data_IF_376387974624
#
_entry.id   IF_376387974624
#
_cell.length_a   1.000
_cell.length_b   1.000
_cell.length_c   1.000
_cell.angle_alpha   90.00
_cell.angle_beta   90.00
_cell.angle_gamma   90.00
#
_symmetry.space_group_name_H-M   'P 1'
#
loop_
_entity.id
_entity.type
_entity.pdbx_description
1 polymer ?
#
# COMPACT_ATOMS: atom_id res chain seq x y z
N UNK A 1 24.63 5.02 -31.07
CA UNK A 1 23.64 5.27 -30.13
C UNK A 1 23.29 6.80 -29.53
N UNK A 2 21.86 7.27 -29.30
CA UNK A 2 22.35 8.57 -28.33
C UNK A 2 21.86 7.49 -26.57
N UNK A 3 21.82 8.53 -25.66
CA UNK A 3 21.76 7.99 -24.74
C UNK A 3 20.33 7.58 -24.45
N UNK A 4 19.22 8.43 -25.04
CA UNK A 4 18.33 7.85 -25.35
C UNK A 4 17.49 6.46 -25.42
N UNK A 5 18.26 6.19 -26.91
CA UNK A 5 17.94 4.98 -27.40
C UNK A 5 18.84 4.04 -26.45
N UNK A 6 19.60 4.03 -25.66
CA UNK A 6 20.14 3.29 -24.83
C UNK A 6 19.16 2.82 -23.62
N UNK A 7 18.69 4.06 -22.95
CA UNK A 7 17.77 3.75 -22.42
C UNK A 7 16.17 3.43 -22.21
N UNK A 8 15.67 3.30 -23.42
CA UNK A 8 14.66 2.83 -23.82
C UNK A 8 14.03 0.96 -24.22
N UNK A 9 15.75 0.68 -24.56
CA UNK A 9 16.49 -0.38 -24.56
C UNK A 9 16.22 -1.22 -23.15
N UNK A 10 16.61 -0.70 -22.32
CA UNK A 10 17.11 -0.87 -20.93
C UNK A 10 15.64 -1.28 -20.18
N UNK A 11 14.66 0.09 -20.43
CA UNK A 11 13.07 -0.31 -19.61
C UNK A 11 12.45 -1.25 -20.06
N UNK A 12 12.58 -1.35 -21.66
CA UNK A 12 11.70 -2.80 -22.04
C UNK A 12 12.38 -3.99 -21.68
N UNK A 13 13.59 -3.98 -21.42
CA UNK A 13 14.63 -5.34 -20.95
C UNK A 13 13.96 -5.43 -19.68
N UNK A 14 13.95 -4.39 -18.61
CA UNK A 14 12.99 -4.83 -17.25
C UNK A 14 12.10 -5.17 -17.16
N UNK A 15 10.94 -4.66 -18.32
CA UNK A 15 9.57 -5.04 -18.63
C UNK A 15 9.28 -6.37 -19.22
N UNK A 16 9.78 -6.85 -20.06
CA UNK A 16 10.22 -8.14 -20.44
C UNK A 16 10.26 -9.71 -19.13
N UNK A 17 11.38 -8.89 -18.84
CA UNK A 17 11.73 -10.26 -17.45
C UNK A 17 10.85 -10.12 -16.30
N UNK A 18 10.16 -8.83 -15.85
CA UNK A 18 8.53 -8.42 -15.48
C UNK A 18 7.79 -9.73 -15.46
N UNK A 19 7.43 -9.74 -17.11
CA UNK A 19 6.69 -10.43 -17.51
C UNK A 19 7.00 -12.00 -17.41
N UNK A 20 7.86 -11.94 -18.03
CA UNK A 20 8.85 -13.70 -17.35
C UNK A 20 8.42 -13.70 -16.47
N UNK A 21 8.67 -13.49 -15.33
CA UNK A 21 8.42 -13.54 -13.82
C UNK A 21 6.99 -13.73 -13.15
N UNK A 22 5.76 -12.86 -13.87
CA UNK A 22 4.88 -12.75 -13.59
C UNK A 22 4.34 -14.22 -14.20
N UNK A 23 4.51 -14.79 -15.12
CA UNK A 23 3.83 -15.87 -15.90
C UNK A 23 4.66 -17.18 -14.83
N UNK A 24 5.52 -17.16 -14.15
CA UNK A 24 6.05 -17.85 -13.30
C UNK A 24 5.60 -17.71 -11.59
N UNK A 25 5.24 -16.52 -11.37
CA UNK A 25 5.11 -16.73 -10.30
C UNK A 25 3.80 -15.51 -10.25
N UNK A 26 2.71 -16.10 -10.80
CA UNK A 26 1.39 -15.48 -10.26
C UNK A 26 0.23 -16.45 -9.74
N UNK A 27 0.37 -16.08 -8.68
CA UNK A 27 -1.33 -17.18 -8.04
C UNK A 27 -2.46 -16.63 -7.82
N UNK A 28 -3.50 -17.88 -8.19
CA UNK A 28 -5.34 -17.27 -8.23
C UNK A 28 -5.56 -16.90 -6.81
N UNK A 29 -5.73 -16.30 -6.55
CA UNK A 29 -6.38 -16.05 -5.40
C UNK A 29 -7.87 -16.77 -4.72
N UNK A 30 -8.71 -17.28 -5.49
CA UNK A 30 -9.61 -17.27 -5.68
C UNK A 30 -9.13 -19.54 -5.56
N UNK A 31 -8.35 -20.33 -5.58
CA UNK A 31 -7.80 -21.16 -5.41
C UNK A 31 -6.74 -21.16 -4.37
N UNK A 32 -5.93 -20.31 -4.20
CA UNK A 32 -4.88 -20.19 -3.36
C UNK A 32 -5.02 -19.70 -1.97
N UNK A 33 -6.22 -19.30 -1.30
CA UNK A 33 -6.74 -18.87 -0.21
C UNK A 33 -8.10 -19.73 -0.09
N UNK A 34 -7.86 -20.44 1.50
CA UNK A 34 -9.33 -20.65 2.08
C UNK A 34 -10.19 -20.55 2.35
N UNK A 35 -11.02 -20.27 1.42
CA UNK A 35 -12.23 -19.39 1.76
C UNK A 35 -13.14 -20.15 2.01
N UNK A 36 -13.16 -21.63 2.47
CA UNK A 36 -14.44 -21.93 2.97
C UNK A 36 -14.07 -22.75 4.57
N UNK A 37 -12.60 -22.85 4.83
CA UNK A 37 -12.76 -22.79 6.55
C UNK A 37 -13.63 -21.55 7.22
N UNK A 38 -14.42 -21.73 8.27
CA UNK A 38 -15.15 -20.37 9.03
C UNK A 38 -13.41 -19.59 9.93
N UNK A 39 -13.78 -18.67 9.83
CA UNK A 39 -13.26 -17.88 10.56
C UNK A 39 -12.77 -18.20 12.07
N UNK A 40 -12.01 -18.88 12.91
CA UNK A 40 -11.90 -19.20 13.76
C UNK A 40 -10.78 -18.02 14.45
N UNK A 41 -11.99 -17.04 15.45
CA UNK A 41 -11.98 -15.96 16.55
C UNK A 41 -10.79 -15.67 17.14
N UNK A 42 -10.11 -17.51 17.57
CA UNK A 42 -8.87 -17.50 18.21
C UNK A 42 -7.76 -16.63 17.67
N UNK A 43 -7.80 -16.72 16.29
CA UNK A 43 -6.79 -15.58 15.59
C UNK A 43 -6.67 -14.47 16.06
N UNK A 44 -5.31 -13.44 15.59
CA UNK A 44 -5.83 -12.13 15.22
C UNK A 44 -5.46 -11.78 13.67
N UNK A 45 -6.31 -11.14 13.13
CA UNK A 45 -6.10 -10.68 11.76
C UNK A 45 -4.67 -9.90 11.15
N UNK A 46 -3.72 -9.44 12.33
CA UNK A 46 -2.55 -8.72 11.97
C UNK A 46 -1.62 -8.95 13.05
N UNK A 47 -0.52 -9.05 13.04
CA UNK A 47 0.40 -9.49 14.19
C UNK A 47 0.08 -8.34 14.90
N UNK A 48 0.11 -8.60 16.26
CA UNK A 48 0.13 -7.89 17.78
C UNK A 48 0.47 -6.44 17.63
N UNK A 49 1.85 -6.28 17.51
CA UNK A 49 2.61 -5.29 17.47
C UNK A 49 2.33 -3.97 16.33
N UNK A 50 1.75 -4.58 15.40
CA UNK A 50 1.14 -3.57 14.61
C UNK A 50 0.00 -2.98 15.15
N UNK A 51 -0.67 -3.46 15.48
CA UNK A 51 -2.19 -3.17 15.89
C UNK A 51 -2.17 -1.37 16.79
N UNK A 52 -2.92 -0.23 16.53
CA UNK A 52 -2.61 1.38 16.64
C UNK A 52 -2.43 1.10 18.26
N UNK A 53 -3.08 -0.06 19.10
CA UNK A 53 -3.44 0.46 20.70
C UNK A 53 -1.93 -0.78 21.03
N UNK A 54 -1.40 -1.56 20.43
CA UNK A 54 -0.31 -2.16 20.88
C UNK A 54 0.92 -1.53 22.43
N UNK A 55 0.76 -1.58 22.88
CA UNK A 55 1.91 -1.43 23.93
C UNK A 55 1.46 0.16 24.66
N UNK A 56 0.09 0.25 24.85
CA UNK A 56 -0.59 1.30 25.53
C UNK A 56 -1.96 0.66 26.94
N UNK A 57 -1.90 1.61 27.43
CA UNK A 57 -2.67 1.27 29.14
C UNK A 57 -4.08 0.30 28.46
N UNK A 58 -4.87 1.19 27.31
CA UNK A 58 -5.77 0.06 26.82
C UNK A 58 -5.59 -0.97 25.91
N UNK A 59 -4.45 -1.29 25.69
CA UNK A 59 -4.22 -2.60 25.07
C UNK A 59 -3.72 -3.77 26.37
N UNK A 60 -3.42 -3.62 27.23
CA UNK A 60 -2.93 -4.27 28.31
C UNK A 60 -4.01 -4.03 28.80
N UNK A 61 -5.15 -3.26 28.95
CA UNK A 61 -6.62 -3.50 29.86
C UNK A 61 -7.33 -4.64 28.96
N UNK A 62 -7.10 -4.87 27.55
CA UNK A 62 -8.10 -5.47 27.15
C UNK A 62 -7.63 -6.91 27.29
N UNK A 63 -9.25 -7.44 27.24
CA UNK A 63 -9.09 -8.84 27.11
C UNK A 63 -8.42 -9.64 25.46
N UNK A 64 -8.04 -10.68 25.63
CA UNK A 64 -7.38 -11.51 24.38
C UNK A 64 -8.28 -11.62 23.15
N UNK A 65 -9.68 -11.44 23.53
CA UNK A 65 -10.83 -11.40 22.56
C UNK A 65 -10.73 -10.49 21.82
N UNK A 66 -11.10 -8.94 22.60
CA UNK A 66 -11.01 -7.51 22.15
C UNK A 66 -9.64 -7.49 21.36
N UNK A 67 -8.36 -7.83 21.97
CA UNK A 67 -7.08 -8.02 21.04
C UNK A 67 -7.50 -8.36 19.96
N UNK A 68 -7.98 -9.61 19.46
CA UNK A 68 -7.94 -10.11 18.44
C UNK A 68 -9.20 -9.98 17.32
N UNK A 69 -10.19 -9.46 18.07
CA UNK A 69 -11.38 -8.36 16.98
C UNK A 69 -10.83 -7.29 16.55
N UNK A 70 -9.90 -6.21 17.46
CA UNK A 70 -9.15 -5.26 17.14
C UNK A 70 -8.24 -5.52 15.98
N UNK A 71 -7.55 -6.31 16.03
CA UNK A 71 -6.76 -6.80 14.61
C UNK A 71 -7.27 -6.97 13.92
N UNK A 72 -8.27 -7.37 13.67
CA UNK A 72 -9.11 -8.18 12.58
C UNK A 72 -9.61 -7.33 12.24
N UNK A 73 -10.04 -6.33 12.73
CA UNK A 73 -10.95 -5.01 12.13
C UNK A 73 -9.76 -3.88 11.93
N UNK A 74 -8.84 -3.78 12.12
CA UNK A 74 -7.62 -3.13 11.48
C UNK A 74 -7.12 -3.74 9.82
N UNK A 75 -6.88 -4.84 10.37
CA UNK A 75 -6.27 -5.95 8.57
C UNK A 75 -7.24 -5.33 8.32
N UNK A 76 -8.86 -5.80 7.96
CA UNK A 76 -9.83 -5.44 7.11
C UNK A 76 -9.82 -3.75 6.44
N UNK A 77 -9.51 -2.81 7.34
CA UNK A 77 -9.44 -1.79 7.42
C UNK A 77 -8.17 -1.13 6.16
N UNK A 78 -7.01 -1.86 6.53
CA UNK A 78 -6.09 -1.72 5.83
C UNK A 78 -5.98 -2.29 4.45
N UNK A 79 -6.92 -3.56 4.10
CA UNK A 79 -7.11 -4.31 3.32
C UNK A 79 -8.37 -3.07 2.48
N UNK A 80 -9.34 -2.86 2.45
CA UNK A 80 -10.41 -1.52 2.41
C UNK A 80 -9.29 -0.64 1.89
N UNK A 81 -8.42 0.08 2.57
CA UNK A 81 -7.69 1.28 2.19
C UNK A 81 -6.51 0.73 1.17
N UNK A 82 -6.29 -0.25 0.80
CA UNK A 82 -5.64 -0.91 -0.93
C UNK A 82 -6.21 -1.24 -1.55
N UNK A 83 -7.53 -1.64 -1.72
CA UNK A 83 -8.37 -1.49 -2.73
C UNK A 83 -8.98 -0.41 -3.29
N UNK A 84 -9.15 0.68 -2.14
CA UNK A 84 -9.24 2.23 -2.78
C UNK A 84 -8.03 2.67 -3.34
N UNK A 85 -6.97 2.36 -3.06
CA UNK A 85 -5.68 2.97 -3.42
C UNK A 85 -5.45 2.07 -4.85
N UNK A 86 -5.62 1.16 -5.05
CA UNK A 86 -5.35 0.15 -6.33
C UNK A 86 -6.33 0.85 -7.31
N UNK A 87 -7.39 0.73 -7.05
CA UNK A 87 -8.54 1.46 -7.85
C UNK A 87 -8.03 2.51 -8.58
N UNK A 88 -7.55 4.07 -7.76
CA UNK A 88 -6.89 4.93 -8.30
C UNK A 88 -5.62 4.65 -9.31
N UNK A 89 -4.27 3.94 -9.03
CA UNK A 89 -3.36 3.47 -9.48
C UNK A 89 -3.88 2.96 -10.85
N UNK A 90 -5.00 1.94 -10.78
CA UNK A 90 -4.67 1.20 -11.84
C UNK A 90 -5.88 2.23 -12.77
N UNK A 91 -6.78 3.29 -12.52
CA UNK A 91 -7.11 4.18 -14.04
C UNK A 91 -6.10 5.05 -14.03
N UNK A 92 -5.17 5.48 -13.03
CA UNK A 92 -3.50 6.66 -13.51
C UNK A 92 -2.75 5.92 -14.77
N UNK A 93 -2.62 4.36 -14.37
CA UNK A 93 -2.15 3.29 -15.40
C UNK A 93 -2.54 3.04 -17.06
N UNK A 94 -3.55 3.11 -16.57
CA UNK A 94 -4.71 2.48 -17.59
C UNK A 94 -4.79 4.18 -18.71
N UNK A 95 -4.96 5.31 -18.05
CA UNK A 95 -4.55 6.67 -18.79
C UNK A 95 -3.03 7.03 -19.79
N UNK A 96 -2.17 6.46 -18.65
CA UNK A 96 -1.08 6.80 -18.84
C UNK A 96 -0.43 5.48 -20.74
N UNK A 97 -0.87 4.74 -20.72
CA UNK A 97 -1.08 3.52 -21.50
C UNK A 97 -1.80 3.59 -22.66
N UNK A 98 -3.29 4.37 -22.50
CA UNK A 98 -4.28 4.05 -23.49
C UNK A 98 -3.88 4.41 -24.82
N UNK A 99 -3.11 4.61 -25.61
CA UNK A 99 -3.40 5.27 -26.84
C UNK A 99 -1.34 4.46 -27.07
N UNK A 100 -0.51 4.02 -26.29
CA UNK A 100 0.87 3.66 -26.50
C UNK A 100 0.96 2.18 -26.96
N UNK A 101 1.78 1.87 -28.31
CA UNK A 101 2.20 0.87 -29.51
C UNK A 101 2.07 -0.48 -28.16
N UNK A 102 1.12 -1.51 -28.84
CA UNK A 102 0.81 -2.39 -28.01
C UNK A 102 1.93 -3.55 -28.07
N UNK A 103 2.27 -3.79 -29.19
CA UNK A 103 4.03 -4.49 -29.43
C UNK A 103 5.11 -3.92 -28.26
N UNK A 104 5.01 -3.02 -27.87
CA UNK A 104 5.94 -2.81 -26.81
C UNK A 104 5.58 -3.61 -25.51
N UNK A 105 6.66 -4.04 -24.76
CA UNK A 105 6.78 -4.95 -23.73
C UNK A 105 6.27 -4.03 -22.55
N UNK A 106 6.74 -2.90 -22.54
CA UNK A 106 6.18 -2.00 -21.37
C UNK A 106 4.56 -2.12 -20.77
N UNK A 107 4.09 -1.62 -22.32
CA UNK A 107 2.67 -1.96 -22.64
C UNK A 107 2.05 -2.92 -21.82
N UNK A 108 2.49 -4.53 -22.72
CA UNK A 108 1.83 -5.23 -22.10
C UNK A 108 2.20 -5.63 -20.45
N UNK A 109 3.28 -5.17 -19.85
CA UNK A 109 3.48 -5.59 -18.60
C UNK A 109 2.34 -4.47 -17.48
N UNK A 110 2.07 -3.08 -18.37
CA UNK A 110 0.91 -2.12 -17.80
C UNK A 110 -0.30 -2.83 -17.32
N UNK A 111 -0.94 -3.75 -18.43
CA UNK A 111 -2.10 -4.47 -18.42
C UNK A 111 -1.83 -5.61 -17.33
N UNK A 112 -0.55 -6.27 -17.52
CA UNK A 112 -0.53 -7.49 -16.79
C UNK A 112 -0.54 -6.81 -14.98
N UNK A 113 -0.05 -5.67 -14.63
CA UNK A 113 -0.16 -5.16 -13.18
C UNK A 113 -1.36 -4.60 -13.31
N UNK A 114 -2.08 -4.05 -14.24
CA UNK A 114 -3.64 -3.73 -13.68
C UNK A 114 -4.81 -5.09 -13.68
N UNK A 115 -4.14 -6.33 -14.33
CA UNK A 115 -4.92 -7.40 -14.03
C UNK A 115 -4.55 -8.65 -12.77
N UNK A 116 -3.13 -7.76 -12.19
CA UNK A 116 -2.62 -8.82 -11.22
C UNK A 116 -3.72 -7.51 -10.34
N UNK A 117 -3.44 -6.29 -9.91
CA UNK A 117 -4.46 -5.33 -8.69
C UNK A 117 -5.80 -5.81 -8.99
N UNK A 118 -6.80 -6.19 -10.27
CA UNK A 118 -7.86 -6.28 -9.80
C UNK A 118 -8.32 -7.54 -9.37
N UNK A 119 -7.19 -9.06 -9.12
CA UNK A 119 -7.37 -10.08 -8.17
C UNK A 119 -6.94 -9.77 -6.88
N UNK A 120 -5.82 -8.89 -6.61
CA UNK A 120 -5.69 -8.76 -5.39
C UNK A 120 -6.77 -7.96 -4.14
N UNK A 121 -7.66 -6.66 -5.16
CA UNK A 121 -8.54 -6.18 -4.72
C UNK A 121 -10.20 -7.10 -4.69
N UNK A 122 -10.27 -7.81 -5.22
CA UNK A 122 -11.23 -8.88 -4.89
C UNK A 122 -10.94 -9.78 -4.26
N UNK A 123 -9.50 -10.15 -3.75
CA UNK A 123 -8.78 -10.92 -2.55
C UNK A 123 -8.83 -10.63 -1.40
N UNK A 124 -8.66 -9.02 -1.49
CA UNK A 124 -8.65 -8.29 -0.39
C UNK A 124 -10.62 -8.28 0.31
N UNK A 125 -11.38 -7.83 -0.65
CA UNK A 125 -12.79 -7.81 -0.46
C UNK A 125 -13.61 -8.65 0.32
N UNK A 126 -12.69 -10.35 -0.56
CA UNK A 126 -12.77 -11.90 -0.03
C UNK A 126 -12.79 -11.60 1.64
N UNK A 127 -11.43 -11.15 1.51
CA UNK A 127 -10.57 -11.46 3.09
C UNK A 127 -11.82 -10.16 4.19
N UNK A 128 -11.57 -9.12 3.75
CA UNK A 128 -12.37 -8.48 4.43
C UNK A 128 -13.87 -8.98 4.60
N UNK A 129 -14.67 -9.39 3.90
CA UNK A 129 -15.72 -9.79 4.27
C UNK A 129 -15.48 -11.26 5.49
N UNK A 130 -14.85 -12.09 4.77
CA UNK A 130 -15.05 -13.35 5.76
C UNK A 130 -14.06 -13.03 7.04
N UNK A 131 -13.69 -11.73 7.26
CA UNK A 131 -13.40 -11.08 8.73
C UNK A 131 -14.62 -10.59 9.25
N UNK A 132 -15.43 -10.53 8.65
CA UNK A 132 -16.30 -10.18 9.33
C UNK A 132 -16.53 -8.99 9.69
N UNK A 133 -16.03 -7.81 9.23
CA UNK A 133 -15.62 -6.44 8.80
C UNK A 133 -16.49 -5.96 7.93
N UNK A 134 -17.27 -4.50 8.68
CA UNK A 134 -18.22 -3.61 7.41
C UNK A 134 -16.78 -3.16 6.35
N UNK A 135 -17.58 -2.54 5.21
CA UNK A 135 -17.02 -1.29 4.51
C UNK A 135 -16.49 -0.23 5.04
N UNK A 136 -14.55 -0.11 5.46
CA UNK A 136 -13.99 0.74 5.84
C UNK A 136 -13.95 1.57 4.70
N UNK A 137 -13.71 2.99 4.81
CA UNK A 137 -13.58 3.88 3.58
C UNK A 137 -12.72 4.86 4.20
N UNK A 138 -11.95 5.56 3.72
CA UNK A 138 -11.19 6.92 3.85
C UNK A 138 -12.00 8.42 3.97
N UNK A 139 -11.66 9.37 4.44
CA UNK A 139 -12.43 10.38 4.92
C UNK A 139 -12.55 10.95 3.37
N UNK A 140 -14.63 11.32 3.50
CA UNK A 140 -14.87 11.71 2.13
C UNK A 140 -13.64 13.44 1.47
N UNK A 141 -13.02 13.94 2.38
CA UNK A 141 -11.65 14.75 1.73
C UNK A 141 -11.43 13.83 0.97
N UNK A 142 -10.27 12.85 1.66
CA UNK A 142 -9.31 12.51 0.87
C UNK A 142 -10.00 11.34 -0.77
N UNK A 143 -11.27 10.65 -0.19
CA UNK A 143 -11.74 10.62 -1.67
C UNK A 143 -12.06 10.98 -2.94
N UNK A 144 -12.68 12.73 -2.48
CA UNK A 144 -12.18 13.69 -3.36
C UNK A 144 -11.06 14.27 -3.94
N UNK A 145 -9.91 14.05 -2.73
CA UNK A 145 -8.29 14.25 -3.54
C UNK A 145 -7.82 13.24 -4.03
N UNK A 146 -8.16 12.06 -3.86
CA UNK A 146 -8.11 10.77 -4.67
C UNK A 146 -8.52 10.84 -5.88
N UNK A 147 -10.10 11.36 -6.16
CA UNK A 147 -10.73 11.97 -7.53
C UNK A 147 -9.72 12.99 -8.24
N UNK A 148 -9.48 13.56 -7.77
CA UNK A 148 -8.84 15.12 -8.28
C UNK A 148 -6.84 14.39 -8.36
N UNK A 149 -6.78 14.01 -7.75
CA UNK A 149 -5.07 13.31 -8.22
C UNK A 149 -5.26 11.60 -9.26
N UNK A 150 -5.61 11.24 -8.90
CA UNK A 150 -6.09 10.02 -10.38
C UNK A 150 -6.67 11.04 -10.98
N UNK A 151 -6.96 11.99 -11.71
CA UNK A 151 -7.85 12.77 -13.03
C UNK A 151 -6.40 13.51 -13.45
N UNK A 152 -5.44 14.45 -12.65
CA UNK A 152 -4.57 15.16 -12.66
C UNK A 152 -3.34 14.65 -12.78
N UNK A 153 -2.88 13.82 -11.79
CA UNK A 153 -1.58 13.20 -11.45
C UNK A 153 -1.15 12.54 -12.86
N UNK A 154 0.17 12.83 -13.42
CA UNK A 154 0.89 12.18 -14.29
C UNK A 154 2.42 11.99 -14.49
N UNK A 155 3.16 11.18 -14.83
CA UNK A 155 4.32 11.12 -15.35
C UNK A 155 4.92 9.91 -14.02
N UNK A 156 5.87 10.98 -13.61
CA UNK A 156 6.95 10.42 -12.08
C UNK A 156 5.92 11.06 -10.89
N UNK A 157 5.10 11.13 -10.65
CA UNK A 157 3.98 11.69 -9.50
C UNK A 157 3.18 10.61 -8.99
N UNK A 158 2.77 9.73 -10.41
CA UNK A 158 2.06 8.43 -10.34
C UNK A 158 2.68 7.49 -9.91
N UNK A 159 3.78 7.07 -10.31
CA UNK A 159 5.00 5.88 -10.04
C UNK A 159 5.23 6.06 -8.42
N UNK A 160 5.45 7.33 -8.39
CA UNK A 160 6.66 7.59 -6.87
C UNK A 160 5.28 7.63 -5.79
N UNK A 161 3.74 7.78 -5.98
CA UNK A 161 3.12 7.53 -5.14
C UNK A 161 2.50 6.35 -4.77
N UNK A 162 2.74 5.53 -6.09
CA UNK A 162 2.39 3.51 -5.94
C UNK A 162 3.50 3.51 -4.89
N UNK A 163 4.37 3.71 -5.19
CA UNK A 163 5.97 3.29 -4.41
C UNK A 163 5.34 3.57 -2.89
N UNK A 164 4.80 4.62 -2.24
CA UNK A 164 4.62 5.14 -0.93
C UNK A 164 3.93 4.08 -0.79
N UNK A 165 2.92 3.87 -1.03
CA UNK A 165 1.59 2.77 -0.19
C UNK A 165 2.33 1.40 -0.34
N UNK A 166 3.12 1.06 -1.35
CA UNK A 166 3.49 -0.60 -1.65
C UNK A 166 4.71 -1.08 -0.80
N UNK A 167 5.51 0.04 -0.25
CA UNK A 167 6.66 0.09 0.46
C UNK A 167 6.13 -0.11 1.77
N UNK A 168 5.07 0.77 2.27
CA UNK A 168 4.54 0.88 3.65
C UNK A 168 3.89 -0.77 4.28
N UNK A 169 2.87 -0.82 3.02
CA UNK A 169 2.49 -2.49 3.16
C UNK A 169 3.16 -3.53 2.80
N UNK A 170 4.18 -4.00 2.39
CA UNK A 170 4.98 -4.71 1.87
C UNK A 170 5.79 -5.25 3.33
N UNK A 171 6.19 -4.06 4.15
CA UNK A 171 7.11 -4.31 5.57
C UNK A 171 5.84 -5.33 6.69
N UNK A 172 4.19 -4.37 6.66
CA UNK A 172 3.46 -4.83 7.20
C UNK A 172 3.07 -6.87 7.04
N UNK A 173 2.89 -6.80 5.63
CA UNK A 173 2.11 -7.89 5.37
C UNK A 173 3.55 -9.01 5.33
N UNK A 174 4.76 -8.77 5.12
CA UNK A 174 5.57 -9.98 5.45
C UNK A 174 6.17 -10.26 6.81
N UNK A 175 5.57 -9.14 7.52
CA UNK A 175 5.65 -9.46 9.40
C UNK A 175 3.96 -10.45 9.30
N UNK A 176 3.16 -10.01 8.82
CA UNK A 176 1.69 -10.67 9.09
C UNK A 176 1.82 -12.46 8.55
N UNK A 177 2.34 -12.23 7.21
CA UNK A 177 2.58 -13.61 6.85
C UNK A 177 3.93 -14.94 7.33
N UNK A 178 4.58 -14.30 8.32
CA UNK A 178 5.06 -14.99 9.11
C UNK A 178 4.83 -15.08 10.74
N UNK A 179 3.46 -14.47 11.30
CA UNK A 179 3.19 -14.54 12.36
C UNK A 179 1.78 -15.71 12.55
N UNK A 180 2.53 -16.78 13.01
CA UNK A 180 1.37 -17.79 13.39
C UNK A 180 0.12 -18.11 14.14
N UNK A 181 0.47 -16.82 15.19
CA UNK A 181 -0.83 -16.14 15.74
C UNK A 181 -2.13 -15.11 14.83
N UNK A 182 -1.35 -14.62 13.43
CA UNK A 182 -1.93 -14.70 12.13
C UNK A 182 -3.15 -15.41 11.64
N UNK A 183 -4.60 -15.06 11.39
CA UNK A 183 -5.62 -16.14 10.68
C UNK A 183 -4.79 -16.82 9.60
N UNK A 184 -4.45 -18.12 9.20
CA UNK A 184 -3.41 -18.70 8.34
C UNK A 184 -4.55 -18.14 6.76
N UNK A 185 -5.63 -18.17 6.54
CA UNK A 185 -6.01 -17.08 5.44
C UNK A 185 -5.77 -15.72 4.74
N UNK A 186 -5.37 -14.85 6.61
CA UNK A 186 -4.83 -13.58 5.94
C UNK A 186 -3.50 -13.93 5.59
N UNK A 187 -2.41 -14.81 6.11
CA UNK A 187 -1.03 -15.10 6.06
C UNK A 187 -0.74 -15.57 4.37
N UNK A 188 -2.01 -16.18 4.01
CA UNK A 188 -2.05 -16.51 2.44
C UNK A 188 -1.57 -15.20 1.79
N UNK A 189 -3.54 -14.98 1.80
CA UNK A 189 -3.53 -13.62 1.28
C UNK A 189 -2.22 -11.88 1.10
N UNK A 190 -1.62 -12.34 2.50
CA UNK A 190 -0.31 -11.57 2.39
C UNK A 190 0.82 -11.96 1.66
N UNK A 191 1.15 -13.29 1.40
CA UNK A 191 1.57 -13.84 0.96
C UNK A 191 2.22 -14.08 -0.64
N UNK A 192 0.79 -14.24 -1.19
CA UNK A 192 0.23 -13.69 -2.76
C UNK A 192 0.73 -12.26 -2.92
N UNK A 193 0.18 -11.47 -2.32
CA UNK A 193 0.22 -9.83 -2.31
C UNK A 193 2.09 -9.29 -2.23
N UNK A 194 2.64 -9.80 -1.20
CA UNK A 194 4.15 -9.63 -1.04
C UNK A 194 5.01 -10.29 -2.06
N UNK A 195 4.28 -11.17 -3.21
CA UNK A 195 5.22 -11.89 -4.31
C UNK A 195 5.19 -11.19 -5.14
N UNK A 196 4.06 -10.99 -5.22
CA UNK A 196 3.71 -10.33 -6.50
C UNK A 196 3.55 -8.43 -6.83
N UNK A 197 3.73 -7.71 -5.82
CA UNK A 197 3.67 -6.39 -5.04
C UNK A 197 5.76 -6.28 -5.34
N UNK A 198 6.27 -7.20 -5.01
CA UNK A 198 7.85 -7.39 -5.59
C UNK A 198 8.13 -6.47 -6.32
N UNK A 199 7.86 -7.11 -8.11
CA UNK A 199 7.58 -6.64 -9.23
C UNK A 199 6.96 -5.19 -9.70
N UNK A 200 5.95 -5.13 -9.43
CA UNK A 200 5.03 -3.46 -9.92
C UNK A 200 6.34 -2.77 -8.94
N UNK A 201 6.84 -2.47 -7.52
CA UNK A 201 7.87 -1.93 -7.15
C UNK A 201 9.31 -1.52 -7.76
N UNK A 202 9.48 -2.84 -8.91
CA UNK A 202 10.99 -2.26 -9.75
C UNK A 202 10.61 -1.37 -10.76
N UNK A 203 9.11 -2.11 -10.85
CA UNK A 203 8.86 -1.30 -12.14
C UNK A 203 8.44 0.05 -11.63
N UNK A 204 8.18 0.90 -11.26
CA UNK A 204 7.67 1.78 -9.98
C UNK A 204 8.73 2.62 -10.14
N UNK A 205 9.82 2.20 -9.52
CA UNK A 205 10.88 2.67 -9.27
C UNK A 205 11.95 2.80 -10.54
N UNK A 206 11.78 2.38 -11.62
CA UNK A 206 12.69 2.66 -12.84
C UNK A 206 12.06 4.14 -13.63
N UNK A 207 9.99 3.99 -13.80
CA UNK A 207 9.60 4.83 -14.29
C UNK A 207 9.82 5.82 -13.73
N UNK A 208 9.72 5.99 -12.02
CA UNK A 208 10.19 6.76 -11.79
C UNK A 208 11.64 7.83 -11.90
N UNK A 209 12.40 7.12 -11.68
CA UNK A 209 13.66 7.60 -11.77
C UNK A 209 13.89 8.19 -13.49
N UNK A 210 13.62 7.39 -14.33
CA UNK A 210 13.58 7.76 -15.74
C UNK A 210 12.86 8.96 -16.32
N UNK A 211 11.58 9.41 -15.36
CA UNK A 211 10.40 10.24 -15.60
C UNK A 211 11.34 11.56 -15.06
N UNK A 212 11.95 11.21 -13.67
CA UNK A 212 12.42 12.62 -13.26
C UNK A 212 14.11 12.50 -14.03
N UNK A 213 14.64 12.43 -14.94
CA UNK A 213 16.04 12.05 -15.47
C UNK A 213 15.68 13.28 -16.22
N UNK A 214 16.53 14.88 -15.96
CA UNK A 214 16.43 15.53 -16.80
C UNK A 214 15.20 16.75 -16.24
N UNK A 215 14.78 16.75 -14.84
CA UNK A 215 13.69 17.52 -14.38
C UNK A 215 14.00 18.35 -13.77
N UNK A 216 13.68 20.02 -14.04
CA UNK A 216 13.91 21.02 -13.55
C UNK A 216 13.35 20.87 -11.76
N UNK A 217 14.21 21.82 -11.35
CA UNK A 217 13.95 21.96 -9.79
C UNK A 217 12.48 22.37 -9.26
N UNK A 218 11.75 23.30 -9.83
CA UNK A 218 10.27 23.38 -9.42
C UNK A 218 9.80 22.00 -10.22
N UNK A 219 9.61 21.31 -10.96
CA UNK A 219 9.39 20.27 -11.15
C UNK A 219 8.87 19.29 -10.26
N UNK A 220 10.25 19.01 -9.81
CA UNK A 220 11.03 18.12 -8.74
C UNK A 220 10.09 18.71 -7.56
N UNK A 221 10.05 19.93 -7.24
CA UNK A 221 9.12 20.63 -5.83
C UNK A 221 7.94 20.21 -5.68
N UNK A 222 7.56 20.04 -6.93
CA UNK A 222 5.95 19.98 -7.18
C UNK A 222 5.19 18.58 -7.02
N UNK A 223 6.49 18.06 -7.85
CA UNK A 223 6.18 15.74 -7.36
C UNK A 223 6.59 15.97 -5.95
N UNK A 224 7.31 15.95 -4.98
CA UNK A 224 7.94 16.14 -4.35
C UNK A 224 6.68 16.28 -3.20
N UNK A 225 6.14 17.49 -3.40
CA UNK A 225 4.85 17.87 -2.48
C UNK A 225 3.44 16.79 -2.60
N UNK A 226 3.22 16.64 -4.12
CA UNK A 226 2.14 15.60 -4.39
C UNK A 226 2.41 14.36 -3.60
N UNK A 227 3.46 13.84 -4.26
CA UNK A 227 4.30 12.34 -3.59
C UNK A 227 3.97 12.76 -1.23
N UNK A 228 4.26 13.56 -1.30
CA UNK A 228 4.03 13.50 0.39
C UNK A 228 2.95 13.81 0.39
N UNK A 229 2.33 14.69 -0.14
CA UNK A 229 0.62 14.61 -0.03
C UNK A 229 -0.07 13.50 -0.18
N UNK A 230 0.25 12.70 -1.03
CA UNK A 230 -0.76 11.43 -1.37
C UNK A 230 0.03 10.35 -0.20
N UNK A 231 1.41 10.15 0.13
CA UNK A 231 1.44 9.70 1.49
C UNK A 231 0.58 10.03 2.69
N UNK A 232 0.56 11.04 2.99
CA UNK A 232 0.36 11.46 4.21
C UNK A 232 -1.13 11.02 4.13
N UNK A 233 -2.36 10.72 3.07
CA UNK A 233 -3.68 10.73 3.10
C UNK A 233 -3.86 9.00 3.09
N UNK A 234 -2.91 8.49 2.72
CA UNK A 234 -2.77 6.76 2.61
C UNK A 234 -2.56 6.48 4.08
N UNK A 235 -1.51 7.60 4.30
CA UNK A 235 -1.13 6.41 5.48
C UNK A 235 -2.11 6.81 6.82
N UNK A 236 -2.39 7.67 6.56
CA UNK A 236 -3.56 8.37 7.70
C UNK A 236 -4.99 7.95 7.51
N UNK A 237 -5.49 7.22 6.43
CA UNK A 237 -6.60 6.28 6.06
C UNK A 237 -6.65 5.24 6.25
N UNK A 238 -5.03 4.50 6.38
CA UNK A 238 -5.04 2.75 6.75
C UNK A 238 -6.09 2.02 7.72
N UNK A 239 -5.90 2.70 9.16
CA UNK A 239 -6.84 2.46 10.08
C UNK A 239 -7.94 3.37 10.44
N UNK A 240 -9.13 3.20 10.13
CA UNK A 240 -10.55 4.00 10.50
C UNK A 240 -10.54 3.69 11.80
N UNK A 241 -11.08 5.54 11.98
CA UNK A 241 -11.68 5.75 13.41
C UNK A 241 -12.66 4.04 13.69
N UNK A 242 -13.69 3.87 13.09
CA UNK A 242 -14.40 3.05 13.20
C UNK A 242 -14.17 1.44 13.77
N UNK A 243 -12.76 1.22 13.56
CA UNK A 243 -12.40 -0.32 13.85
C UNK A 243 -12.75 -0.29 15.16
N UNK A 244 -12.12 0.60 16.11
CA UNK A 244 -12.35 0.45 17.90
C UNK A 244 -14.06 0.27 18.32
N UNK A 245 -15.13 1.33 17.73
CA UNK A 245 -16.39 0.61 17.87
C UNK A 245 -16.73 -0.75 17.68
N UNK A 246 -15.90 -1.21 16.13
CA UNK A 246 -16.81 -2.29 15.55
C UNK A 246 -15.76 -3.45 16.57
N UNK A 247 -14.79 -3.33 17.69
CA UNK A 247 -13.96 -3.71 17.87
C UNK A 247 -14.58 -3.87 19.51
N UNK A 248 -15.66 -3.32 19.90
CA UNK A 248 -16.31 -3.23 20.95
C UNK A 248 -15.51 -2.05 22.10
N UNK A 249 -14.60 -1.44 21.56
CA UNK A 249 -14.15 0.19 22.56
C UNK A 249 -14.53 1.02 22.41
N UNK A 250 -14.29 1.25 23.62
CA UNK A 250 -14.70 3.37 23.80
C UNK A 250 -13.48 3.79 22.64
N UNK A 251 -14.17 4.55 21.46
CA UNK A 251 -13.52 4.97 20.44
C UNK A 251 -12.80 6.37 20.67
N UNK A 252 -13.18 7.29 21.64
CA UNK A 252 -12.68 8.24 21.74
C UNK A 252 -11.47 7.94 22.68
N UNK A 253 -11.32 7.23 24.04
CA UNK A 253 -9.92 6.76 24.32
C UNK A 253 -8.99 5.59 23.23
N UNK A 254 -9.65 4.78 22.72
CA UNK A 254 -8.79 4.37 21.31
C UNK A 254 -7.97 5.31 20.73
N UNK A 255 -8.71 6.71 20.03
CA UNK A 255 -8.45 7.36 19.88
C UNK A 255 -7.22 8.52 19.89
N UNK A 256 -7.43 8.59 21.48
CA UNK A 256 -6.46 9.34 22.48
C UNK A 256 -4.81 8.42 22.62
N UNK A 257 -5.07 7.13 22.90
CA UNK A 257 -4.45 6.53 23.00
C UNK A 257 -3.50 5.97 21.58
N UNK A 258 -3.89 5.50 20.72
CA UNK A 258 -3.49 5.09 19.82
C UNK A 258 -2.81 6.62 19.01
N UNK A 259 -3.37 7.76 19.23
CA UNK A 259 -2.47 9.09 19.10
C UNK A 259 -1.24 9.05 19.50
N UNK A 260 -1.30 8.58 20.60
CA UNK A 260 -0.07 9.12 21.52
C UNK A 260 1.16 7.96 21.54
N UNK A 261 0.50 7.17 21.03
CA UNK A 261 1.33 5.39 20.84
C UNK A 261 2.84 5.74 20.01
N UNK A 262 3.75 5.87 20.82
CA UNK A 262 5.03 6.06 20.10
C UNK A 262 5.62 4.38 19.63
N UNK A 263 5.10 3.14 20.24
CA UNK A 263 5.58 2.14 19.32
C UNK A 263 4.97 2.27 18.04
N UNK A 264 3.79 2.17 17.72
CA UNK A 264 3.03 2.14 16.51
C UNK A 264 3.89 2.99 15.32
N UNK A 265 4.15 4.53 16.33
CA UNK A 265 4.80 5.52 15.36
C UNK A 265 6.41 5.21 15.20
N UNK A 266 6.94 4.31 15.83
CA UNK A 266 8.64 3.69 15.73
C UNK A 266 8.52 2.92 14.43
N UNK A 267 7.05 1.82 14.87
CA UNK A 267 6.93 1.11 13.57
C UNK A 267 7.04 1.40 12.21
N UNK A 268 5.73 2.53 12.43
CA UNK A 268 6.02 2.88 11.11
C UNK A 268 7.06 3.63 10.26
N UNK A 269 7.93 4.63 11.02
CA UNK A 269 8.95 5.02 10.88
C UNK A 269 10.12 3.96 10.14
N UNK A 270 10.19 2.99 10.75
CA UNK A 270 11.31 1.87 10.31
C UNK A 270 10.74 0.86 9.33
N UNK A 271 9.36 0.92 8.94
CA UNK A 271 9.00 0.69 7.72
C UNK A 271 9.28 1.14 6.53
N UNK A 272 9.34 2.56 6.63
CA UNK A 272 9.38 3.16 5.75
C UNK A 272 10.64 3.57 5.46
N UNK A 273 11.71 3.39 5.95
CA UNK A 273 13.46 3.36 5.75
C UNK A 273 13.73 3.04 4.43
N UNK A 274 12.87 2.21 3.87
CA UNK A 274 13.57 1.72 2.50
C UNK A 274 13.14 2.71 1.44
N UNK A 275 11.59 3.04 1.63
CA UNK A 275 11.27 4.60 0.55
C UNK A 275 11.74 5.55 0.93
N UNK A 276 11.96 5.99 2.11
CA UNK A 276 12.47 7.13 2.54
C UNK A 276 14.17 7.65 1.70
N UNK A 277 14.57 6.62 2.03
CA UNK A 277 15.63 6.41 1.13
C UNK A 277 16.02 6.15 -0.53
N UNK A 278 14.80 5.41 -0.99
CA UNK A 278 14.59 5.73 -2.72
C UNK A 278 14.24 7.55 -2.89
N UNK A 279 12.91 7.59 -1.90
CA UNK A 279 12.94 9.42 -1.78
C UNK A 279 13.75 10.00 -2.11
N UNK A 280 14.69 10.17 -1.11
CA UNK A 280 15.83 11.11 -1.07
C UNK A 280 16.47 10.81 -2.36
N UNK A 281 17.04 9.38 -2.90
CA UNK A 281 17.74 9.36 -4.28
C UNK A 281 16.94 9.95 -5.37
N UNK A 282 16.35 10.14 -5.51
CA UNK A 282 14.71 10.66 -6.49
C UNK A 282 15.12 12.48 -6.48
N UNK A 283 15.70 12.85 -5.53
CA UNK A 283 15.36 14.07 -5.33
C UNK A 283 14.08 14.97 -4.63
N UNK A 284 12.87 13.93 -4.13
CA UNK A 284 11.74 13.74 -3.80
C UNK A 284 11.33 14.05 -2.15
N UNK A 285 12.37 14.45 -1.58
CA UNK A 285 12.52 14.93 0.07
C UNK A 285 12.71 15.86 0.39
N UNK A 286 11.96 16.79 -0.12
CA UNK A 286 12.30 18.63 -0.23
C UNK A 286 11.72 19.24 1.45
N UNK A 287 11.95 20.43 1.56
CA UNK A 287 11.73 20.96 2.93
C UNK A 287 9.45 20.46 3.38
N UNK A 288 9.20 21.35 2.13
CA UNK A 288 8.21 21.22 1.76
C UNK A 288 7.66 19.49 2.43
N UNK A 289 8.07 18.70 1.00
CA UNK A 289 8.00 17.62 1.42
C UNK A 289 7.49 16.73 3.14
N UNK A 290 8.97 17.24 3.09
CA UNK A 290 9.47 16.49 4.87
C UNK A 290 8.28 16.97 6.08
N UNK A 291 7.63 18.05 5.86
CA UNK A 291 6.75 18.43 6.87
C UNK A 291 5.12 17.48 6.88
N UNK A 292 4.82 17.09 5.86
CA UNK A 292 3.91 16.10 5.45
C UNK A 292 4.45 14.49 5.99
N UNK A 293 5.78 14.06 5.73
CA UNK A 293 6.40 12.65 6.42
C UNK A 293 6.49 12.50 7.64
N UNK A 294 6.92 13.64 8.34
CA UNK A 294 6.53 14.37 9.34
C UNK A 294 5.42 14.01 10.49
N UNK A 295 3.91 14.65 9.56
CA UNK A 295 3.11 14.45 10.34
C UNK A 295 2.09 13.20 10.17
N UNK A 296 3.17 12.43 8.75
CA UNK A 296 2.60 10.91 9.16
C UNK A 296 3.02 9.52 9.62
N UNK A 297 4.14 10.09 11.16
CA UNK A 297 5.11 9.25 10.98
C UNK A 297 5.96 8.25 9.93
N UNK A 298 6.80 8.96 8.97
CA UNK A 298 7.23 8.01 8.15
C UNK A 298 9.21 8.68 8.18
N UNK A 299 8.95 9.75 8.85
CA UNK A 299 10.49 10.48 9.39
C UNK A 299 10.60 10.90 11.04
#
# INVERSE_FOLDING_TARGET
MTSADTQDRDRRAVARRLLESSRALSYDPVEEVDWETPLDKGFHGASPEWSTLYGTSYWEEMSAAQQRELTRQEAASVASTGIWFEMILQQMVLRDFYAKDPTDPAFQWALTEIADECRHSVMFARGAAKLGAPAYRPRRLVVELGRVFKTVAAGEAAYAAILVAEEVLDVMQRDWMRDERVAPFVRTINNIHVVEESRHMEFARVETRDRLRGAGRLRRQVNALVVAVAAYCIVTSMVSARVYANAGLDTERALREAGANEHHRAMLRSSCSGLMGFLHSAGLLTKAATWFYRRANLI
#
